data_IF_144507378768
#
_entry.id   IF_144507378768
#
_cell.length_a   1.000
_cell.length_b   1.000
_cell.length_c   1.000
_cell.angle_alpha   90.00
_cell.angle_beta   90.00
_cell.angle_gamma   90.00
#
_symmetry.space_group_name_H-M   'P 1'
#
loop_
_entity.id
_entity.type
_entity.pdbx_description
1 polymer ?
#
# COMPACT_ATOMS: atom_id res chain seq x y z
N UNK A 1 3.10 -6.76 13.24
CA UNK A 1 2.47 -7.86 11.55
C UNK A 1 3.75 -7.40 10.85
N UNK A 2 4.18 -7.97 9.78
CA UNK A 2 5.11 -7.67 9.12
C UNK A 2 4.31 -8.42 7.66
N UNK A 3 3.92 -7.33 6.71
CA UNK A 3 3.18 -7.97 5.21
C UNK A 3 3.95 -7.55 4.18
N UNK A 4 4.29 -8.55 3.57
CA UNK A 4 4.98 -8.16 2.33
C UNK A 4 4.15 -7.50 1.39
N UNK A 5 4.11 -6.19 0.70
CA UNK A 5 3.60 -5.64 0.04
C UNK A 5 4.46 -5.46 -1.65
N UNK A 6 3.62 -6.03 -2.27
CA UNK A 6 3.69 -6.14 -4.08
C UNK A 6 2.96 -4.91 -4.32
N UNK A 7 3.85 -4.02 -5.41
CA UNK A 7 3.27 -2.96 -6.17
C UNK A 7 3.08 -3.19 -7.56
N UNK A 8 2.17 -3.30 -7.75
CA UNK A 8 1.78 -3.58 -9.36
C UNK A 8 1.02 -2.40 -9.90
N UNK A 9 2.06 -1.16 -11.19
CA UNK A 9 1.79 -0.22 -11.58
C UNK A 9 0.80 -0.66 -12.69
N UNK A 10 0.40 0.50 -13.56
CA UNK A 10 -0.58 0.67 -14.39
C UNK A 10 -2.04 -0.03 -14.11
N UNK A 11 -2.19 -0.49 -13.14
CA UNK A 11 -3.88 -1.14 -13.09
C UNK A 11 -4.00 -0.58 -11.16
N UNK A 12 -5.63 -0.52 -10.78
CA UNK A 12 -5.74 0.02 -9.38
C UNK A 12 -6.77 -1.06 -8.88
N UNK A 13 -5.92 -1.72 -7.70
CA UNK A 13 -6.31 -2.85 -6.85
C UNK A 13 -5.81 -2.93 -5.31
N UNK A 14 -6.77 -3.72 -4.65
CA UNK A 14 -5.87 -3.76 -3.65
C UNK A 14 -6.48 -4.90 -3.04
N UNK A 15 -5.54 -6.40 -3.14
CA UNK A 15 -5.94 -7.63 -2.51
C UNK A 15 -4.79 -7.94 -1.58
N UNK A 16 -5.46 -8.13 0.00
CA UNK A 16 -4.74 -8.96 1.20
C UNK A 16 -4.79 -10.17 0.92
N UNK A 17 -4.17 -10.84 1.00
CA UNK A 17 -3.75 -11.92 1.29
C UNK A 17 -2.80 -12.98 1.83
N UNK A 18 -3.83 -13.19 3.68
CA UNK A 18 -2.75 -13.63 4.38
C UNK A 18 -2.08 -12.61 5.12
N UNK A 19 -0.59 -13.05 4.84
CA UNK A 19 1.01 -12.24 4.77
C UNK A 19 1.29 -11.40 3.88
N UNK A 20 0.51 -11.33 2.74
CA UNK A 20 0.72 -10.37 1.13
C UNK A 20 -0.26 -9.97 0.89
N UNK A 21 0.06 -8.21 0.70
CA UNK A 21 -0.99 -6.96 0.02
C UNK A 21 -0.39 -6.71 -0.90
N UNK A 22 -1.00 -7.03 -2.27
CA UNK A 22 -0.51 -6.64 -3.41
C UNK A 22 -1.39 -5.30 -3.74
N UNK A 23 -1.28 -4.13 -4.58
CA UNK A 23 -1.23 -2.92 -4.37
C UNK A 23 -1.40 -2.29 -6.04
N UNK A 24 -2.43 -2.50 -6.61
CA UNK A 24 -2.40 -1.79 -7.86
C UNK A 24 -2.53 -0.19 -7.50
N UNK A 25 -1.51 0.45 -8.37
CA UNK A 25 -1.17 1.80 -8.28
C UNK A 25 -1.49 2.37 -10.00
N UNK A 26 -2.71 2.91 -10.18
CA UNK A 26 -2.22 3.47 -11.95
C UNK A 26 -1.28 4.56 -11.48
N UNK A 27 -0.96 5.35 -10.56
CA UNK A 27 -0.14 6.92 -10.57
C UNK A 27 1.10 6.43 -10.47
N UNK A 28 2.10 7.06 -11.24
CA UNK A 28 3.51 7.01 -11.34
C UNK A 28 4.34 7.31 -10.49
N UNK A 29 5.27 6.29 -9.80
CA UNK A 29 6.18 6.43 -8.61
C UNK A 29 6.86 7.81 -8.86
N UNK A 30 6.08 9.01 -8.58
CA UNK A 30 6.98 10.05 -8.67
C UNK A 30 6.91 10.57 -7.12
N UNK A 31 7.86 10.63 -6.77
CA UNK A 31 8.68 11.96 -5.46
C UNK A 31 7.54 11.25 -4.31
N UNK A 32 7.38 10.06 -4.21
CA UNK A 32 6.93 9.43 -2.96
C UNK A 32 5.35 9.44 -2.45
N UNK A 33 4.85 9.69 -4.09
CA UNK A 33 2.93 10.00 -3.83
C UNK A 33 2.50 8.63 -3.79
N UNK A 34 3.24 7.81 -4.77
CA UNK A 34 3.05 6.15 -4.59
C UNK A 34 2.58 5.62 -2.84
N UNK A 35 3.74 6.05 -2.55
CA UNK A 35 3.81 5.68 -0.63
C UNK A 35 2.61 5.96 -0.39
N UNK A 36 2.75 7.67 0.11
CA UNK A 36 1.13 7.87 0.59
C UNK A 36 0.15 7.49 0.11
N UNK A 37 -0.23 7.09 -0.87
CA UNK A 37 -1.36 6.63 -1.43
C UNK A 37 -1.52 5.18 -0.95
N UNK A 38 -0.43 4.04 -0.94
CA UNK A 38 -0.49 3.28 -0.51
C UNK A 38 -0.61 3.11 1.00
N UNK A 39 0.18 3.96 1.70
CA UNK A 39 -0.50 3.86 2.98
C UNK A 39 -1.77 4.25 3.41
N UNK A 40 -1.76 5.47 2.53
CA UNK A 40 -3.76 5.69 3.05
C UNK A 40 -4.86 4.55 2.63
N UNK A 41 -4.51 3.72 1.15
CA UNK A 41 -4.99 2.30 0.87
C UNK A 41 -5.33 1.37 2.05
N UNK A 42 -4.10 1.03 2.44
CA UNK A 42 -3.79 0.25 3.73
C UNK A 42 -4.60 0.89 4.95
N UNK A 43 -4.66 2.21 5.59
CA UNK A 43 -4.91 2.90 6.39
C UNK A 43 -6.36 2.37 6.49
N UNK A 44 -7.47 3.15 5.55
CA UNK A 44 -8.52 2.45 5.14
C UNK A 44 -8.78 1.29 5.30
N UNK A 45 -8.16 0.18 4.69
CA UNK A 45 -8.51 -1.30 4.79
C UNK A 45 -8.58 -1.55 6.27
N UNK A 46 -7.48 -1.58 7.24
CA UNK A 46 -7.11 -1.70 8.28
C UNK A 46 -8.01 -1.09 9.09
N UNK A 47 -8.46 -0.04 8.77
CA UNK A 47 -9.06 0.66 9.91
C UNK A 47 -8.34 1.54 10.83
N UNK A 48 -7.24 2.07 10.48
CA UNK A 48 -5.65 2.05 11.21
C UNK A 48 -5.57 3.63 10.70
N UNK A 49 -4.60 3.93 11.63
CA UNK A 49 -4.16 5.54 11.40
C UNK A 49 -3.13 5.01 10.56
N UNK A 50 -2.34 6.02 9.70
CA UNK A 50 -1.69 6.10 8.24
C UNK A 50 0.06 6.09 9.47
N UNK A 51 -0.20 6.74 10.77
CA UNK A 51 1.18 7.18 11.56
C UNK A 51 1.29 5.72 12.06
N UNK A 52 0.83 4.39 12.09
CA UNK A 52 1.17 3.18 12.55
C UNK A 52 1.22 1.92 11.51
N UNK A 53 1.60 2.62 10.25
CA UNK A 53 1.99 1.87 9.01
C UNK A 53 3.29 2.53 8.81
N UNK A 54 4.43 1.62 8.95
CA UNK A 54 5.83 1.80 8.74
C UNK A 54 6.03 1.21 7.12
N UNK A 55 6.45 2.12 6.69
CA UNK A 55 6.90 1.14 5.36
C UNK A 55 8.57 1.27 5.44
N UNK A 56 9.18 -0.56 6.04
CA UNK A 56 10.59 -0.48 5.96
C UNK A 56 10.75 -1.09 4.46
N UNK A 57 11.89 -0.80 4.06
CA UNK A 57 13.03 -0.89 2.82
C UNK A 57 13.78 -1.97 3.17
#
# INVERSE_FOLDING_TARGET
MLYKVNVEFNKEFLSVEENQITIGIKTKPIKGEANKEIIKRLAKHFKISTSRIQIKS
#
